data_IF_743735792858
#
_entry.id   IF_743735792858
#
_cell.length_a   1.000
_cell.length_b   1.000
_cell.length_c   1.000
_cell.angle_alpha   90.00
_cell.angle_beta   90.00
_cell.angle_gamma   90.00
#
_symmetry.space_group_name_H-M   'P 1'
#
loop_
_entity.id
_entity.type
_entity.pdbx_description
1 polymer ?
#
# COMPACT_ATOMS: atom_id res chain seq x y z
N UNK A 1 32.25 27.02 -70.08
CA UNK A 1 33.07 27.71 -68.75
C UNK A 1 31.93 27.83 -68.11
N UNK A 2 32.90 27.11 -66.56
CA UNK A 2 32.22 27.47 -65.17
C UNK A 2 32.25 25.87 -64.71
N UNK A 3 32.92 25.93 -64.07
CA UNK A 3 33.61 24.79 -62.61
C UNK A 3 32.25 24.80 -62.03
N UNK A 4 31.97 23.63 -61.20
CA UNK A 4 31.46 23.79 -60.33
C UNK A 4 32.43 23.48 -58.86
N UNK A 5 31.86 24.36 -57.75
CA UNK A 5 32.85 24.04 -56.66
C UNK A 5 31.97 23.61 -55.44
N UNK A 6 32.36 22.48 -55.47
CA UNK A 6 33.37 22.36 -53.99
C UNK A 6 32.65 21.85 -52.58
N UNK A 7 33.77 20.44 -51.90
CA UNK A 7 33.26 20.00 -51.11
C UNK A 7 33.31 20.82 -49.72
N UNK A 8 32.15 21.02 -49.07
CA UNK A 8 32.64 21.56 -47.53
C UNK A 8 33.59 20.51 -46.41
N UNK A 9 34.66 20.28 -46.41
CA UNK A 9 35.22 20.25 -45.29
C UNK A 9 34.84 20.87 -44.28
N UNK A 10 34.50 19.62 -43.28
CA UNK A 10 34.44 19.98 -41.86
C UNK A 10 35.23 20.61 -41.08
N UNK A 11 35.21 21.25 -40.23
CA UNK A 11 36.28 21.93 -39.34
C UNK A 11 37.34 20.85 -38.04
N UNK A 12 38.13 20.75 -37.89
CA UNK A 12 39.14 19.79 -37.29
C UNK A 12 39.04 20.13 -35.63
N UNK A 13 38.69 19.41 -34.37
CA UNK A 13 38.29 19.97 -33.06
C UNK A 13 39.63 19.79 -32.32
N UNK A 14 40.23 21.37 -32.60
CA UNK A 14 41.50 21.28 -31.67
C UNK A 14 41.55 23.20 -31.54
N UNK A 15 42.27 23.13 -30.32
CA UNK A 15 42.22 24.82 -29.83
C UNK A 15 41.27 25.42 -29.69
N UNK A 16 40.96 25.89 -27.96
CA UNK A 16 40.68 26.58 -27.53
C UNK A 16 40.54 26.16 -25.79
N UNK A 17 41.74 26.36 -25.58
CA UNK A 17 41.75 26.55 -23.88
C UNK A 17 41.90 28.05 -23.64
N UNK A 18 40.92 28.45 -22.59
CA UNK A 18 41.40 29.85 -21.84
C UNK A 18 40.26 30.07 -20.47
N UNK A 19 40.55 30.67 -19.57
CA UNK A 19 40.10 30.57 -18.04
C UNK A 19 39.12 31.92 -18.39
N UNK A 20 38.08 31.71 -17.61
CA UNK A 20 37.73 32.64 -16.80
C UNK A 20 36.42 32.35 -15.55
N UNK A 21 37.16 31.58 -14.32
CA UNK A 21 35.91 32.37 -13.16
C UNK A 21 35.18 31.33 -12.36
N UNK A 22 36.34 30.53 -11.30
CA UNK A 22 35.61 29.97 -10.40
C UNK A 22 34.60 31.01 -9.58
N UNK A 23 33.74 30.72 -9.26
CA UNK A 23 32.68 31.36 -7.82
C UNK A 23 33.02 30.92 -6.65
N UNK A 24 33.20 30.93 -5.68
CA UNK A 24 33.38 30.93 -4.71
C UNK A 24 32.18 31.37 -3.56
N UNK A 25 31.71 30.29 -2.54
CA UNK A 25 30.38 31.00 -1.66
C UNK A 25 31.19 32.26 -0.80
N UNK A 26 30.18 33.30 -0.63
CA UNK A 26 30.17 34.21 0.12
C UNK A 26 30.06 33.94 1.77
N UNK A 27 30.82 34.14 2.78
CA UNK A 27 30.69 33.99 4.32
C UNK A 27 30.09 35.04 4.63
N UNK A 28 29.38 35.43 5.48
CA UNK A 28 29.50 36.57 6.41
C UNK A 28 27.56 36.60 6.90
N UNK A 29 27.50 36.75 7.95
CA UNK A 29 28.18 37.28 9.54
C UNK A 29 27.23 36.68 10.60
N UNK A 30 27.95 36.05 11.91
CA UNK A 30 27.08 36.14 13.15
C UNK A 30 25.92 37.51 13.76
N UNK A 31 25.11 37.06 13.82
CA UNK A 31 24.41 37.95 15.14
C UNK A 31 23.63 37.06 15.65
N UNK A 32 24.15 37.18 17.12
CA UNK A 32 23.41 36.60 18.57
C UNK A 32 22.27 37.96 19.12
N UNK A 33 21.63 36.96 19.76
CA UNK A 33 20.46 37.56 20.38
C UNK A 33 19.83 36.72 21.40
N UNK A 34 19.92 36.47 22.51
CA UNK A 34 19.68 35.82 23.90
C UNK A 34 18.41 36.11 23.92
N UNK A 35 17.76 35.67 25.12
CA UNK A 35 16.05 35.25 25.50
C UNK A 35 15.78 36.23 26.39
N UNK A 36 14.42 36.70 26.04
CA UNK A 36 13.50 37.30 27.22
C UNK A 36 12.70 37.45 27.56
N UNK A 37 11.67 36.41 28.56
CA UNK A 37 10.99 36.24 29.45
C UNK A 37 9.56 36.82 29.25
N UNK A 38 8.56 36.22 29.43
CA UNK A 38 7.23 36.55 29.47
C UNK A 38 6.01 35.17 29.56
N UNK A 39 5.29 34.69 30.53
CA UNK A 39 4.22 34.45 30.15
C UNK A 39 3.17 33.02 30.02
N UNK A 40 3.28 31.92 29.79
CA UNK A 40 2.51 30.94 29.87
C UNK A 40 0.67 31.93 30.57
N UNK A 41 -0.53 31.22 30.34
CA UNK A 41 -1.23 30.21 30.59
C UNK A 41 -2.06 29.68 29.39
N UNK A 42 -2.38 28.21 29.70
CA UNK A 42 -2.22 27.08 30.77
C UNK A 42 -3.40 26.32 29.95
N UNK A 43 -2.98 24.95 30.26
CA UNK A 43 -4.11 23.32 29.83
C UNK A 43 -4.90 23.33 28.97
N UNK A 44 -4.71 22.73 28.32
CA UNK A 44 -5.64 21.66 27.73
C UNK A 44 -5.09 20.02 28.30
N UNK A 45 -5.44 19.61 28.73
CA UNK A 45 -4.56 18.04 28.99
C UNK A 45 -5.26 16.85 28.46
N UNK A 46 -4.69 15.63 28.40
CA UNK A 46 -5.20 14.95 28.46
C UNK A 46 -5.30 13.94 26.68
N UNK A 47 -4.99 13.07 26.75
CA UNK A 47 -4.40 11.69 26.26
C UNK A 47 -5.56 11.28 25.41
N UNK A 48 -5.08 10.78 23.94
CA UNK A 48 -5.17 9.38 23.86
C UNK A 48 -5.54 7.87 24.85
N UNK A 49 -6.21 7.29 24.48
CA UNK A 49 -5.85 6.11 23.18
C UNK A 49 -7.25 4.81 23.42
N UNK A 50 -7.82 4.56 22.27
CA UNK A 50 -7.87 2.81 22.24
C UNK A 50 -9.58 2.81 22.51
N UNK A 51 -10.38 2.26 22.05
CA UNK A 51 -10.48 1.31 20.53
C UNK A 51 -11.40 0.27 21.35
N UNK A 52 -12.80 -0.22 20.25
CA UNK A 52 -12.94 -1.57 20.28
C UNK A 52 -14.60 -1.00 21.12
N UNK A 53 -15.52 -1.45 19.95
CA UNK A 53 -16.46 -2.50 19.97
C UNK A 53 -16.74 -3.30 21.56
N UNK A 54 -17.98 -3.44 21.84
CA UNK A 54 -18.57 -5.15 21.67
C UNK A 54 -19.74 -4.79 22.91
N UNK A 55 -21.24 -4.54 22.55
CA UNK A 55 -22.46 -5.22 23.06
C UNK A 55 -22.41 -6.53 22.51
N UNK A 56 -22.25 -7.81 24.01
CA UNK A 56 -23.65 -8.67 24.20
C UNK A 56 -23.42 -8.73 25.78
N UNK A 57 -24.60 -8.62 26.42
CA UNK A 57 -24.12 -9.36 27.52
C UNK A 57 -25.52 -10.52 27.53
N UNK A 58 -24.79 -11.74 27.91
CA UNK A 58 -25.91 -12.63 28.24
C UNK A 58 -26.03 -12.84 29.17
N UNK A 59 -27.76 -13.70 29.23
CA UNK A 59 -28.45 -13.91 30.56
C UNK A 59 -27.58 -14.68 31.40
N UNK A 60 -27.69 -14.23 33.00
CA UNK A 60 -27.71 -15.37 34.25
C UNK A 60 -28.99 -15.67 34.45
N UNK A 61 -29.41 -17.02 34.07
CA UNK A 61 -30.37 -17.69 34.89
C UNK A 61 -30.13 -18.27 36.15
N UNK A 62 -30.49 -17.70 37.20
CA UNK A 62 -30.41 -18.26 38.57
C UNK A 62 -31.60 -19.17 39.03
N UNK A 63 -31.61 -20.60 39.22
CA UNK A 63 -32.34 -21.10 39.82
C UNK A 63 -31.99 -22.47 40.17
N UNK A 64 -31.78 -21.76 41.92
CA UNK A 64 -32.47 -22.98 42.81
C UNK A 64 -32.68 -24.30 42.79
N UNK A 65 -32.59 -25.23 43.28
CA UNK A 65 -32.84 -25.37 44.54
C UNK A 65 -32.18 -26.47 45.79
N UNK A 66 -31.72 -26.72 47.02
CA UNK A 66 -32.24 -27.22 48.16
C UNK A 66 -31.12 -28.82 47.41
N UNK A 67 -30.95 -29.76 48.06
CA UNK A 67 -30.78 -29.60 49.80
C UNK A 67 -29.96 -31.22 50.46
N UNK A 68 -29.29 -31.51 51.10
CA UNK A 68 -28.25 -32.21 51.73
C UNK A 68 -29.40 -33.21 52.84
N UNK A 69 -29.16 -34.26 53.42
CA UNK A 69 -28.12 -34.99 52.96
C UNK A 69 -27.74 -36.86 53.86
N UNK A 70 -26.51 -37.17 53.62
CA UNK A 70 -26.37 -38.56 54.34
C UNK A 70 -26.29 -40.01 53.56
N UNK A 71 -24.74 -40.58 54.00
CA UNK A 71 -23.77 -41.42 53.72
C UNK A 71 -24.31 -42.86 54.01
N UNK A 72 -23.48 -43.76 53.20
CA UNK A 72 -22.11 -44.31 53.08
C UNK A 72 -21.72 -45.25 52.18
N UNK A 73 -20.12 -44.80 52.11
CA UNK A 73 -19.23 -45.86 51.96
C UNK A 73 -18.83 -47.06 50.10
N UNK A 74 -18.34 -47.16 49.94
CA UNK A 74 -17.73 -48.43 48.94
C UNK A 74 -16.12 -47.89 48.34
N UNK A 75 -15.38 -48.29 48.83
CA UNK A 75 -13.93 -48.58 47.79
C UNK A 75 -14.54 -49.25 46.80
N UNK A 76 -13.55 -48.87 45.71
CA UNK A 76 -12.69 -49.80 45.07
C UNK A 76 -12.10 -48.58 43.79
N UNK A 77 -11.12 -49.62 43.34
CA UNK A 77 -9.59 -48.60 42.28
C UNK A 77 -10.63 -48.51 41.01
N UNK A 78 -9.94 -47.49 40.12
CA UNK A 78 -9.67 -47.56 38.82
C UNK A 78 -8.41 -46.31 38.67
N UNK A 79 -6.98 -46.13 38.58
CA UNK A 79 -6.66 -45.91 38.01
C UNK A 79 -6.78 -46.04 36.22
N UNK A 80 -7.17 -44.59 35.65
CA UNK A 80 -6.92 -44.85 33.97
C UNK A 80 -7.28 -43.59 33.77
N UNK A 81 -5.80 -42.68 33.13
CA UNK A 81 -6.19 -41.93 32.30
C UNK A 81 -6.82 -41.01 31.83
N UNK A 82 -6.80 -40.18 32.46
CA UNK A 82 -7.23 -38.89 31.94
C UNK A 82 -6.29 -38.51 30.88
N UNK A 83 -7.25 -38.50 29.59
CA UNK A 83 -6.68 -38.64 28.20
C UNK A 83 -6.62 -37.04 28.08
N UNK A 84 -5.85 -36.29 28.05
CA UNK A 84 -6.35 -34.85 28.14
C UNK A 84 -6.64 -34.79 26.86
N UNK A 85 -7.76 -33.61 26.87
CA UNK A 85 -7.89 -33.14 25.41
C UNK A 85 -7.18 -32.69 25.06
N UNK A 86 -6.90 -33.04 23.37
CA UNK A 86 -5.37 -32.23 23.02
C UNK A 86 -5.92 -30.92 23.25
N UNK A 87 -5.23 -30.21 23.86
CA UNK A 87 -5.15 -28.74 23.99
C UNK A 87 -5.32 -28.07 22.05
N UNK A 88 -6.58 -27.19 22.17
CA UNK A 88 -6.44 -26.98 20.90
C UNK A 88 -5.42 -26.12 19.89
N UNK A 89 -4.55 -27.10 19.37
CA UNK A 89 -2.98 -26.45 18.73
C UNK A 89 -3.43 -25.72 17.90
N UNK A 90 -3.55 -24.21 17.68
CA UNK A 90 -3.81 -23.39 16.94
C UNK A 90 -2.91 -23.96 15.33
N UNK A 91 -3.59 -23.03 14.40
CA UNK A 91 -3.18 -23.87 13.05
C UNK A 91 -1.76 -23.72 12.65
N UNK A 92 -0.69 -24.47 12.11
CA UNK A 92 0.69 -24.62 12.15
C UNK A 92 0.93 -23.02 11.45
N UNK A 93 2.17 -22.81 11.56
CA UNK A 93 2.41 -21.21 10.11
C UNK A 93 2.21 -21.87 9.19
N UNK A 94 2.24 -22.97 8.85
CA UNK A 94 2.53 -22.98 7.20
C UNK A 94 1.04 -23.29 6.81
N UNK A 95 0.01 -23.93 7.99
CA UNK A 95 -1.20 -24.29 7.66
C UNK A 95 -2.42 -22.87 7.41
N UNK A 96 -1.70 -21.76 8.16
CA UNK A 96 -1.98 -20.18 8.42
C UNK A 96 -1.54 -19.60 6.95
N UNK A 97 -0.26 -20.26 6.28
CA UNK A 97 0.21 -19.30 4.96
C UNK A 97 -0.98 -19.97 4.06
N UNK A 98 -0.83 -20.98 3.92
CA UNK A 98 -1.84 -21.70 2.90
C UNK A 98 -3.04 -21.61 2.84
N UNK A 99 -4.08 -21.06 4.07
CA UNK A 99 -5.17 -20.28 4.41
C UNK A 99 -5.12 -19.47 3.41
N UNK A 100 -4.28 -18.25 3.69
CA UNK A 100 -4.09 -16.95 2.98
C UNK A 100 -3.92 -17.20 1.04
N UNK A 101 -3.02 -17.85 0.82
CA UNK A 101 -2.53 -18.32 -0.32
C UNK A 101 -3.98 -18.78 -1.04
N UNK A 102 -4.35 -20.03 -0.37
CA UNK A 102 -5.65 -20.08 -1.18
C UNK A 102 -7.02 -19.54 -1.44
N UNK A 103 -6.82 -18.18 -1.15
CA UNK A 103 -7.96 -17.15 -1.14
C UNK A 103 -7.57 -16.33 -2.16
N UNK A 104 -6.68 -16.18 -2.31
CA UNK A 104 -5.56 -15.27 -3.43
C UNK A 104 -4.07 -15.33 -3.42
N UNK A 105 -3.51 -14.77 -4.29
CA UNK A 105 -2.45 -14.28 -4.76
C UNK A 105 -1.97 -12.86 -3.48
N UNK A 106 -0.65 -13.40 -2.84
CA UNK A 106 -0.03 -12.35 -1.88
C UNK A 106 1.27 -11.98 -2.14
N UNK A 107 2.06 -10.76 -1.59
CA UNK A 107 3.52 -10.18 -1.82
C UNK A 107 3.92 -11.33 -0.48
N UNK A 108 4.75 -11.25 -0.61
CA UNK A 108 6.17 -11.71 0.00
C UNK A 108 5.68 -11.28 1.32
N UNK A 109 5.91 -9.62 1.53
CA UNK A 109 6.08 -8.52 2.86
C UNK A 109 4.06 -8.41 3.12
N UNK A 110 3.44 -8.82 2.52
CA UNK A 110 2.10 -8.94 3.19
C UNK A 110 1.71 -10.04 3.71
N UNK A 111 2.17 -11.26 3.21
CA UNK A 111 2.75 -12.57 3.99
C UNK A 111 3.52 -12.43 5.00
N UNK A 112 4.40 -11.85 4.94
CA UNK A 112 5.24 -11.92 6.09
C UNK A 112 4.57 -11.25 7.64
N UNK A 113 3.75 -10.14 7.10
CA UNK A 113 3.22 -8.99 8.35
C UNK A 113 2.07 -9.84 9.03
N UNK A 114 0.75 -10.56 8.02
CA UNK A 114 -0.01 -11.46 8.64
C UNK A 114 0.86 -12.64 9.14
N UNK A 115 1.96 -13.00 9.70
CA UNK A 115 2.17 -14.33 9.86
C UNK A 115 2.88 -13.71 11.21
N UNK A 116 3.65 -12.47 11.20
CA UNK A 116 4.18 -12.20 12.40
C UNK A 116 3.85 -12.11 14.06
N UNK A 117 2.14 -12.00 13.86
CA UNK A 117 1.55 -12.51 15.23
C UNK A 117 1.15 -14.03 15.73
N UNK A 118 2.29 -14.65 15.09
CA UNK A 118 1.93 -16.18 14.90
C UNK A 118 3.58 -16.79 14.77
N UNK A 119 4.04 -16.29 14.39
CA UNK A 119 5.81 -17.08 14.71
C UNK A 119 6.49 -16.49 15.79
N UNK A 120 7.34 -17.46 16.17
CA UNK A 120 8.25 -17.65 17.61
C UNK A 120 9.76 -16.44 16.99
N UNK A 121 9.57 -16.30 15.44
CA UNK A 121 11.12 -15.25 14.97
C UNK A 121 10.85 -14.77 13.80
N UNK A 122 11.38 -13.93 13.41
CA UNK A 122 11.41 -13.25 11.91
C UNK A 122 12.08 -14.63 11.28
N UNK A 123 13.04 -14.88 11.92
CA UNK A 123 14.15 -15.84 10.75
C UNK A 123 12.76 -17.20 9.82
N UNK A 124 11.91 -17.82 11.20
CA UNK A 124 11.15 -18.80 10.82
C UNK A 124 10.33 -18.12 9.95
N UNK A 125 9.93 -17.27 9.97
CA UNK A 125 8.72 -16.23 8.67
C UNK A 125 9.60 -16.72 7.40
N UNK A 126 11.08 -15.80 7.07
CA UNK A 126 11.76 -15.85 6.09
C UNK A 126 11.90 -17.24 5.70
N UNK A 127 12.80 -18.06 6.37
CA UNK A 127 12.47 -19.60 6.28
C UNK A 127 11.15 -20.41 5.49
N UNK A 128 10.28 -20.24 6.09
CA UNK A 128 8.34 -20.74 5.62
C UNK A 128 8.56 -19.64 4.46
N UNK A 129 9.02 -18.52 3.91
CA UNK A 129 8.61 -17.77 2.78
C UNK A 129 9.42 -18.19 1.92
N UNK A 130 10.63 -18.56 1.89
CA UNK A 130 11.63 -19.14 1.25
C UNK A 130 11.22 -20.72 0.74
N UNK A 131 10.54 -21.84 1.49
CA UNK A 131 9.92 -22.86 0.70
C UNK A 131 9.01 -22.53 0.07
N UNK A 132 7.61 -21.51 0.65
CA UNK A 132 6.38 -21.35 0.21
C UNK A 132 6.95 -20.70 -1.17
N UNK A 133 7.81 -19.98 -1.73
CA UNK A 133 8.58 -19.65 -2.94
C UNK A 133 9.02 -20.63 -4.03
N UNK A 134 9.90 -21.51 -3.33
CA UNK A 134 10.81 -22.88 -4.03
C UNK A 134 9.60 -23.56 -4.26
N UNK A 135 8.65 -24.00 -4.00
CA UNK A 135 7.36 -24.76 -3.51
C UNK A 135 6.31 -24.28 -5.04
N UNK A 136 6.57 -22.94 -5.30
CA UNK A 136 5.74 -22.07 -6.32
C UNK A 136 4.31 -21.75 -5.86
N UNK A 137 3.99 -21.66 -4.11
CA UNK A 137 2.30 -21.12 -3.65
C UNK A 137 2.71 -19.82 -3.69
N UNK A 138 4.16 -18.94 -3.77
CA UNK A 138 4.38 -17.74 -3.70
C UNK A 138 4.93 -17.59 -5.08
N UNK A 139 4.51 -16.31 -5.77
CA UNK A 139 4.69 -15.68 -6.93
C UNK A 139 4.60 -14.31 -6.60
N UNK A 140 5.45 -13.53 -7.06
CA UNK A 140 5.38 -11.93 -7.03
C UNK A 140 5.40 -11.34 -7.96
N UNK A 141 5.05 -12.17 -9.66
CA UNK A 141 4.69 -12.27 -10.83
C UNK A 141 3.28 -12.56 -10.62
N UNK A 142 2.76 -13.50 -10.29
CA UNK A 142 1.08 -13.71 -9.82
C UNK A 142 0.55 -12.81 -9.25
N UNK A 143 0.83 -12.02 -8.02
CA UNK A 143 0.31 -11.05 -7.17
C UNK A 143 0.46 -10.28 -8.20
N UNK A 144 1.29 -9.57 -8.53
CA UNK A 144 1.37 -8.39 -9.63
C UNK A 144 0.39 -8.41 -10.15
N UNK A 145 -0.02 -9.38 -11.42
CA UNK A 145 -0.94 -8.84 -12.20
C UNK A 145 -2.29 -9.28 -11.50
N UNK A 146 -2.64 -10.54 -10.50
CA UNK A 146 -3.53 -10.14 -9.82
C UNK A 146 -4.30 -8.76 -8.96
N UNK A 147 -3.09 -8.27 -8.40
CA UNK A 147 -3.50 -6.63 -8.46
C UNK A 147 -4.05 -5.97 -9.17
N UNK A 148 -3.25 -5.71 -10.22
CA UNK A 148 -3.54 -4.70 -11.86
C UNK A 148 -5.01 -5.33 -12.01
N UNK A 149 -5.28 -6.64 -12.24
CA UNK A 149 -6.52 -7.31 -12.50
C UNK A 149 -8.09 -6.30 -11.12
N UNK A 150 -7.27 -6.73 -10.30
CA UNK A 150 -8.30 -6.23 -9.32
C UNK A 150 -8.55 -4.59 -9.05
N UNK A 151 -7.48 -3.91 -9.58
CA UNK A 151 -7.43 -2.77 -9.18
C UNK A 151 -7.91 -1.90 -10.55
N UNK A 152 -7.25 -1.81 -11.58
CA UNK A 152 -7.16 -1.30 -12.63
C UNK A 152 -8.91 -0.94 -13.10
N UNK A 153 -10.11 -1.15 -13.02
CA UNK A 153 -11.11 -1.27 -13.52
C UNK A 153 -11.34 -0.23 -12.44
N UNK A 154 -11.02 0.26 -11.24
CA UNK A 154 -11.49 1.64 -10.33
C UNK A 154 -10.27 2.82 -9.98
N UNK A 155 -9.26 2.40 -10.40
CA UNK A 155 -7.92 2.95 -9.75
C UNK A 155 -7.29 3.60 -11.77
N UNK A 156 -6.64 4.27 -11.62
CA UNK A 156 -5.60 4.82 -12.91
C UNK A 156 -4.32 4.57 -12.30
N UNK A 157 -3.47 4.46 -13.66
CA UNK A 157 -1.87 3.74 -13.55
C UNK A 157 -1.01 3.77 -12.26
N UNK A 158 -1.29 4.73 -12.18
CA UNK A 158 -0.57 6.16 -10.83
C UNK A 158 -0.32 5.27 -9.90
N UNK A 159 -2.09 5.03 -9.54
CA UNK A 159 -1.79 4.90 -7.97
C UNK A 159 -1.82 3.17 -7.71
N UNK A 160 -2.58 1.83 -9.02
CA UNK A 160 -1.38 0.66 -8.97
C UNK A 160 -0.09 0.86 -9.03
N UNK A 161 0.19 1.23 -9.47
CA UNK A 161 2.14 1.41 -9.85
C UNK A 161 2.53 1.73 -8.38
N UNK A 162 2.22 2.82 -7.99
CA UNK A 162 2.13 3.19 -6.04
C UNK A 162 2.25 1.79 -5.29
N UNK A 163 1.13 1.18 -5.36
CA UNK A 163 0.79 0.00 -4.51
C UNK A 163 1.59 -0.81 -4.94
N UNK A 164 1.83 -1.26 -6.43
CA UNK A 164 3.13 -2.56 -6.64
C UNK A 164 4.41 -2.34 -5.81
N UNK A 165 4.79 -1.15 -6.12
CA UNK A 165 5.97 -0.25 -5.59
C UNK A 165 6.02 -0.49 -4.46
N UNK A 166 4.98 -0.13 -3.26
CA UNK A 166 5.07 -0.50 -2.00
C UNK A 166 5.08 -1.71 -1.46
N UNK A 167 4.53 -2.58 -2.49
CA UNK A 167 4.86 -4.43 -2.21
C UNK A 167 6.57 -4.52 -2.58
N UNK A 168 7.60 -3.83 -2.73
CA UNK A 168 8.79 -3.79 -3.29
C UNK A 168 9.13 -4.91 -4.72
N UNK A 169 8.23 -5.11 -5.28
CA UNK A 169 7.91 -5.48 -6.64
C UNK A 169 9.61 -5.02 -7.53
N UNK A 170 9.74 -5.95 -8.33
CA UNK A 170 10.82 -5.60 -9.54
C UNK A 170 10.11 -4.54 -10.51
N UNK A 171 11.77 -3.85 -10.46
CA UNK A 171 11.27 -2.36 -11.31
C UNK A 171 10.93 -2.64 -12.87
N UNK A 172 11.66 -3.57 -13.24
CA UNK A 172 11.05 -3.84 -14.82
C UNK A 172 9.45 -4.44 -14.89
N UNK A 173 9.42 -5.29 -14.47
CA UNK A 173 8.26 -6.04 -14.25
C UNK A 173 6.62 -4.70 -13.65
N UNK A 174 7.27 -4.30 -12.84
CA UNK A 174 6.31 -2.76 -12.51
C UNK A 174 6.63 -1.72 -14.13
N UNK A 175 7.37 -1.82 -14.84
CA UNK A 175 7.42 -0.84 -15.89
C UNK A 175 6.59 -1.26 -16.75
N UNK A 176 6.49 -2.95 -17.35
CA UNK A 176 5.70 -3.39 -17.95
C UNK A 176 4.38 -3.23 -17.91
N UNK A 177 4.39 -3.66 -16.70
CA UNK A 177 2.72 -3.26 -16.27
C UNK A 177 2.16 -2.25 -16.02
N UNK A 178 3.00 -1.21 -15.99
CA UNK A 178 2.38 0.27 -15.85
C UNK A 178 2.17 0.37 -17.30
N UNK A 179 2.91 -0.25 -19.20
CA UNK A 179 2.98 0.20 -20.21
C UNK A 179 1.62 -0.57 -20.35
N UNK A 180 1.50 -1.71 -19.64
CA UNK A 180 -0.01 -2.37 -20.72
C UNK A 180 -1.29 -1.61 -19.96
N UNK A 181 -1.24 -1.03 -19.00
CA UNK A 181 -2.49 -0.60 -18.00
C UNK A 181 -2.26 0.58 -18.51
N UNK A 182 -1.58 1.73 -18.81
CA UNK A 182 -1.34 2.87 -20.01
C UNK A 182 -2.25 2.37 -21.34
N UNK A 183 -1.81 1.85 -22.27
CA UNK A 183 -2.94 0.88 -23.04
C UNK A 183 -4.55 1.42 -22.89
N UNK A 184 -5.12 0.64 -21.83
CA UNK A 184 -6.55 0.70 -21.34
C UNK A 184 -6.98 1.93 -20.58
N UNK A 185 -6.26 3.31 -20.13
CA UNK A 185 -6.30 3.70 -18.89
C UNK A 185 -7.23 5.37 -19.36
N UNK A 186 -7.74 5.22 -20.95
CA UNK A 186 -8.63 6.11 -21.09
C UNK A 186 -10.13 5.19 -21.08
N UNK A 187 -10.39 4.08 -21.48
CA UNK A 187 -11.34 3.55 -21.41
C UNK A 187 -12.31 3.18 -19.71
N UNK A 188 -10.73 3.17 -19.52
CA UNK A 188 -11.22 2.74 -17.62
C UNK A 188 -11.64 3.99 -16.80
N UNK A 189 -11.10 5.02 -17.33
CA UNK A 189 -10.99 6.54 -17.27
C UNK A 189 -12.46 7.22 -17.15
N UNK A 190 -12.56 6.66 -18.78
CA UNK A 190 -13.86 7.39 -18.93
C UNK A 190 -15.19 6.34 -18.34
N UNK A 191 -15.41 5.22 -18.07
CA UNK A 191 -16.16 4.01 -17.48
C UNK A 191 -16.42 4.67 -16.21
N UNK A 192 -15.36 5.00 -15.12
CA UNK A 192 -15.34 5.18 -14.02
C UNK A 192 -15.85 7.09 -14.00
N UNK A 193 -15.61 8.07 -15.18
CA UNK A 193 -16.58 9.24 -15.03
C UNK A 193 -18.17 8.80 -15.30
N UNK A 194 -18.18 7.78 -16.17
CA UNK A 194 -19.73 7.64 -16.38
C UNK A 194 -20.51 7.46 -15.24
N UNK A 195 -20.09 6.24 -14.89
CA UNK A 195 -20.79 6.01 -13.06
C UNK A 195 -21.28 6.61 -12.25
N UNK A 196 -20.38 8.20 -12.59
CA UNK A 196 -20.42 8.95 -11.42
C UNK A 196 -20.84 10.31 -12.21
N UNK A 197 -21.08 10.75 -13.09
CA UNK A 197 -20.95 12.39 -13.40
C UNK A 197 -21.98 12.16 -14.64
N UNK A 198 -21.84 10.84 -16.04
CA UNK A 198 -22.19 11.25 -17.36
C UNK A 198 -21.97 12.63 -17.99
N UNK A 199 -22.21 13.03 -17.55
CA UNK A 199 -22.13 14.80 -18.05
C UNK A 199 -21.24 15.42 -18.47
N UNK A 200 -20.85 15.85 -19.31
CA UNK A 200 -19.45 17.35 -19.29
C UNK A 200 -19.86 18.15 -18.18
N UNK A 201 -18.65 18.90 -17.50
CA UNK A 201 -18.91 20.17 -17.15
C UNK A 201 -19.42 21.20 -17.39
N UNK A 202 -20.14 21.82 -16.79
CA UNK A 202 -21.05 23.02 -17.35
C UNK A 202 -20.28 24.42 -17.01
N UNK A 203 -19.59 23.98 -15.80
CA UNK A 203 -18.98 25.58 -15.30
C UNK A 203 -17.39 24.75 -15.01
N UNK A 204 -16.57 26.05 -14.03
CA UNK A 204 -15.33 25.68 -13.64
C UNK A 204 -14.99 24.86 -12.60
N UNK A 205 -16.37 25.49 -11.79
CA UNK A 205 -16.42 24.41 -10.36
C UNK A 205 -16.92 23.55 -10.78
N UNK A 206 -17.46 22.71 -11.78
CA UNK A 206 -18.10 20.94 -12.37
C UNK A 206 -16.82 20.79 -12.43
N UNK A 207 -15.63 21.10 -13.43
CA UNK A 207 -14.62 20.80 -14.40
C UNK A 207 -13.65 20.69 -12.99
N UNK A 208 -13.36 21.65 -12.39
CA UNK A 208 -12.35 21.32 -11.09
C UNK A 208 -12.84 19.99 -9.87
N UNK A 209 -14.49 19.66 -9.93
CA UNK A 209 -15.04 18.54 -9.24
C UNK A 209 -15.00 17.48 -10.09
N UNK A 210 -15.38 16.98 -10.94
CA UNK A 210 -14.86 15.93 -12.22
C UNK A 210 -13.15 15.45 -12.15
N UNK A 211 -12.34 16.38 -12.34
CA UNK A 211 -11.25 16.48 -12.31
C UNK A 211 -10.25 15.72 -11.32
N UNK A 212 -10.75 16.57 -10.01
CA UNK A 212 -10.32 16.20 -8.68
C UNK A 212 -10.94 14.46 -8.42
N UNK A 213 -11.99 14.37 -8.87
CA UNK A 213 -12.27 13.07 -8.71
C UNK A 213 -11.62 11.89 -9.47
N UNK A 214 -11.22 12.08 -10.89
CA UNK A 214 -9.83 11.29 -11.62
C UNK A 214 -8.79 11.67 -10.69
N UNK A 215 -8.29 12.55 -10.59
CA UNK A 215 -7.07 12.50 -10.02
C UNK A 215 -6.84 11.95 -8.72
N UNK A 216 -7.70 12.14 -8.08
CA UNK A 216 -7.98 10.88 -6.37
C UNK A 216 -7.85 9.54 -6.68
N UNK A 217 -8.15 9.07 -7.88
CA UNK A 217 -7.91 7.74 -8.58
C UNK A 217 -6.94 7.83 -8.94
N UNK A 218 -5.69 8.34 -9.51
CA UNK A 218 -4.85 8.22 -10.05
C UNK A 218 -4.87 8.23 -11.46
N UNK A 219 -5.75 8.70 -12.25
CA UNK A 219 -5.75 8.95 -13.39
C UNK A 219 -4.66 9.81 -13.98
N UNK A 220 -4.19 9.72 -15.15
CA UNK A 220 -3.07 10.68 -16.00
C UNK A 220 -3.95 11.21 -16.66
N UNK A 221 -2.86 12.79 -16.69
CA UNK A 221 -4.06 14.08 -16.48
C UNK A 221 -3.98 14.46 -18.07
N UNK A 222 -3.41 14.00 -19.02
CA UNK A 222 -3.65 13.60 -20.36
C UNK A 222 -5.16 13.24 -20.73
N UNK A 223 -5.37 11.83 -19.91
CA UNK A 223 -6.58 11.21 -20.22
C UNK A 223 -7.63 12.13 -19.62
N UNK A 224 -7.71 12.19 -18.33
CA UNK A 224 -8.56 13.80 -17.84
C UNK A 224 -8.85 14.60 -18.63
N UNK A 225 -7.91 15.49 -19.21
CA UNK A 225 -8.57 16.65 -19.98
C UNK A 225 -8.81 15.77 -21.54
N UNK A 226 -8.69 14.93 -21.77
CA UNK A 226 -9.63 14.23 -22.86
C UNK A 226 -10.80 13.55 -23.19
N UNK A 227 -11.21 13.59 -21.47
CA UNK A 227 -11.94 13.11 -20.98
C UNK A 227 -13.52 14.57 -20.42
N UNK A 228 -12.50 15.10 -20.12
CA UNK A 228 -13.58 16.48 -19.63
C UNK A 228 -13.07 17.83 -20.65
N UNK A 229 -12.24 18.13 -21.22
CA UNK A 229 -12.11 19.23 -22.36
C UNK A 229 -11.22 19.90 -21.85
N UNK A 230 -10.66 20.58 -22.62
CA UNK A 230 -10.09 21.75 -21.95
C UNK A 230 -10.67 22.37 -20.73
N UNK A 231 -10.70 22.52 -19.60
CA UNK A 231 -10.96 23.72 -18.77
C UNK A 231 -10.84 24.67 -19.28
N UNK A 232 -11.16 25.76 -19.48
CA UNK A 232 -11.06 27.59 -20.01
C UNK A 232 -10.38 28.24 -18.70
N UNK A 233 -8.72 27.57 -18.79
CA UNK A 233 -7.93 27.67 -17.29
C UNK A 233 -7.19 28.96 -18.58
N UNK A 234 -7.61 29.36 -19.76
CA UNK A 234 -7.01 30.65 -20.16
C UNK A 234 -7.44 31.79 -19.80
N UNK A 235 -7.47 33.03 -18.81
CA UNK A 235 -7.61 34.09 -18.81
C UNK A 235 -6.78 34.46 -17.65
#
# INVERSE_FOLDING_TARGET
>A
MTRPPGSRRGPDPADLDDEFETVTPRSGAAGNCQPGDGDVPETFGGEIITRTSSRYAASRKRSSSRSSPDDPVAEDAAENGASGKPAQRGLSLKARAVNYLSRREHARGELARKLAPHAESPEQIEALLDDLQREGWLSDERFAQSLVHRRAPQRGTARVVQELKQYGLDADKVAELRDQMRATEYERALEAWRKRFGQKPADRAAYAKQARFLTSRGFAHDVIRRILGEGDDES
#
